data_IF_457298782944
#
_entry.id   IF_457298782944
#
_cell.length_a   1.000
_cell.length_b   1.000
_cell.length_c   1.000
_cell.angle_alpha   90.00
_cell.angle_beta   90.00
_cell.angle_gamma   90.00
#
_symmetry.space_group_name_H-M   'P 1'
#
loop_
_entity.id
_entity.type
_entity.pdbx_description
1 polymer ?
#
# COMPACT_ATOMS: atom_id res chain seq x y z
N UNK A 1 -11.11 -15.83 -11.11
CA UNK A 1 -11.47 -15.08 -12.60
C UNK A 1 -10.30 -14.24 -12.52
N UNK A 2 -9.37 -14.17 -13.84
CA UNK A 2 -8.50 -12.67 -13.92
C UNK A 2 -9.59 -11.58 -14.50
N UNK A 3 -9.74 -10.70 -13.38
CA UNK A 3 -10.38 -9.14 -13.50
C UNK A 3 -9.76 -8.38 -15.07
N UNK A 4 -8.29 -9.29 -15.37
CA UNK A 4 -7.53 -8.03 -16.23
C UNK A 4 -7.71 -7.98 -17.77
N UNK A 5 -7.78 -7.73 -17.98
CA UNK A 5 -7.86 -8.08 -20.35
C UNK A 5 -6.41 -7.97 -20.14
N UNK A 6 -5.75 -9.16 -20.23
CA UNK A 6 -4.12 -9.53 -20.54
C UNK A 6 -4.41 -8.93 -21.90
N UNK A 7 -3.81 -7.82 -22.00
CA UNK A 7 -2.87 -7.65 -23.70
C UNK A 7 -1.93 -7.82 -23.95
N UNK A 8 -1.25 -8.48 -25.23
CA UNK A 8 -0.20 -9.31 -25.37
C UNK A 8 0.66 -7.69 -25.24
N UNK A 9 1.57 -7.78 -25.05
CA UNK A 9 2.95 -6.89 -24.96
C UNK A 9 2.59 -5.85 -23.92
N UNK A 10 1.52 -5.54 -22.98
CA UNK A 10 1.33 -4.52 -22.11
C UNK A 10 1.35 -4.75 -20.51
N UNK A 11 2.21 -4.58 -20.50
CA UNK A 11 2.67 -4.79 -18.53
C UNK A 11 1.26 -3.72 -18.11
N UNK A 12 0.51 -3.90 -16.92
CA UNK A 12 0.03 -4.09 -16.25
C UNK A 12 -0.23 -3.46 -14.56
N UNK A 13 -0.29 -2.42 -14.21
CA UNK A 13 0.21 -2.23 -12.66
C UNK A 13 -0.81 -1.40 -12.27
N UNK A 14 -0.99 -1.54 -11.08
CA UNK A 14 -2.15 -1.37 -9.92
C UNK A 14 -1.77 0.03 -9.44
N UNK A 15 -1.91 0.21 -9.19
CA UNK A 15 -1.78 1.78 -7.85
C UNK A 15 -2.87 1.77 -6.67
N UNK A 16 -2.79 1.30 -5.54
CA UNK A 16 -2.89 1.10 -4.26
C UNK A 16 -2.68 2.05 -3.31
N UNK A 17 -3.57 2.85 -2.58
CA UNK A 17 -3.83 3.46 -1.47
C UNK A 17 -4.33 3.33 -0.79
N UNK A 18 -3.27 2.96 0.86
CA UNK A 18 -3.90 2.53 1.94
C UNK A 18 -4.13 4.30 2.81
N UNK A 19 -5.11 3.58 3.77
CA UNK A 19 -5.17 4.15 4.65
C UNK A 19 -6.16 5.93 4.32
N UNK A 20 -7.44 5.36 3.25
CA UNK A 20 -8.38 6.03 2.84
C UNK A 20 -9.22 6.05 3.62
N UNK A 21 -10.20 7.52 3.88
CA UNK A 21 -11.03 8.04 4.91
C UNK A 21 -12.34 6.57 4.95
N UNK A 22 -12.24 6.10 5.98
CA UNK A 22 -13.20 4.85 6.46
C UNK A 22 -12.34 3.68 6.21
N UNK A 23 -11.58 3.50 5.54
CA UNK A 23 -10.63 2.21 5.68
C UNK A 23 -10.22 1.62 6.24
N UNK A 24 -10.76 0.50 6.74
CA UNK A 24 -10.18 -0.51 7.94
C UNK A 24 -9.27 -1.35 7.38
N UNK A 25 -8.39 -2.45 8.15
CA UNK A 25 -7.22 -3.47 8.27
C UNK A 25 -7.94 -4.62 7.13
N UNK A 26 -9.37 -5.25 7.13
CA UNK A 26 -9.80 -5.81 6.68
C UNK A 26 -10.42 -5.65 4.97
N UNK A 27 -10.55 -4.62 4.68
CA UNK A 27 -10.55 -3.74 3.45
C UNK A 27 -9.64 -3.60 2.45
N UNK A 28 -8.22 -3.18 3.73
CA UNK A 28 -6.63 -3.30 3.11
C UNK A 28 -6.25 -4.56 2.43
N UNK A 29 -6.88 -5.56 3.57
CA UNK A 29 -5.97 -6.88 3.23
C UNK A 29 -7.07 -8.04 2.05
N UNK A 30 -8.27 -7.25 1.48
CA UNK A 30 -9.25 -7.83 0.46
C UNK A 30 -8.88 -7.26 -0.66
N UNK A 31 -8.42 -6.01 -0.77
CA UNK A 31 -7.23 -5.35 -1.72
C UNK A 31 -6.49 -6.12 -2.16
N UNK A 32 -5.54 -6.15 -1.05
CA UNK A 32 -4.41 -7.07 -1.59
C UNK A 32 -4.42 -8.39 -2.18
N UNK A 33 -5.70 -9.26 -1.43
CA UNK A 33 -6.39 -10.55 -2.00
C UNK A 33 -6.82 -9.80 -3.43
N UNK A 34 -7.81 -9.02 -3.69
CA UNK A 34 -8.44 -8.89 -5.18
C UNK A 34 -7.25 -8.94 -5.98
N UNK A 35 -6.17 -7.75 -5.42
CA UNK A 35 -5.24 -7.16 -6.43
C UNK A 35 -4.34 -8.94 -6.74
N UNK A 36 -4.20 -9.66 -5.97
CA UNK A 36 -3.13 -11.04 -6.23
C UNK A 36 -3.52 -11.72 -7.30
N UNK A 37 -5.49 -11.48 -7.07
CA UNK A 37 -5.97 -12.58 -8.11
C UNK A 37 -6.29 -12.09 -9.65
N UNK A 38 -6.22 -10.71 -9.46
CA UNK A 38 -6.43 -9.67 -10.75
C UNK A 38 -5.55 -10.31 -12.26
N UNK A 39 -3.97 -10.95 -11.80
CA UNK A 39 -3.28 -11.38 -12.90
C UNK A 39 -2.60 -10.33 -13.05
N UNK A 40 -1.98 -9.21 -12.66
CA UNK A 40 -1.49 -7.25 -12.90
C UNK A 40 -0.26 -8.27 -12.67
N UNK A 41 0.29 -7.37 -13.56
CA UNK A 41 2.30 -7.53 -13.36
C UNK A 41 3.06 -6.74 -12.32
N UNK A 42 2.40 -5.89 -11.61
CA UNK A 42 2.56 -4.93 -10.40
C UNK A 42 1.58 -4.40 -10.29
N UNK A 43 2.08 -3.54 -8.81
CA UNK A 43 1.68 -2.96 -8.13
C UNK A 43 2.13 -1.91 -7.47
N UNK A 44 1.94 -0.55 -7.46
CA UNK A 44 2.25 0.28 -6.51
C UNK A 44 1.58 1.03 -5.20
N UNK A 45 2.10 0.45 -3.86
CA UNK A 45 1.96 0.52 -2.73
C UNK A 45 2.23 2.08 -2.27
N UNK A 46 0.79 2.96 -2.01
CA UNK A 46 0.93 3.97 -1.80
C UNK A 46 0.65 4.77 -0.42
N UNK A 47 1.05 5.40 0.28
CA UNK A 47 0.28 5.39 1.77
C UNK A 47 -0.32 7.20 1.37
N UNK A 48 -1.74 7.15 2.33
CA UNK A 48 -2.39 8.26 1.93
C UNK A 48 -1.74 9.43 3.00
N UNK A 49 -1.26 10.24 2.35
CA UNK A 49 -0.95 11.36 3.22
C UNK A 49 -1.60 13.06 2.61
N UNK A 50 -1.83 14.06 3.53
CA UNK A 50 -2.97 15.12 3.12
C UNK A 50 -1.84 15.94 2.73
N UNK A 51 -2.57 16.35 1.45
CA UNK A 51 -1.78 17.55 0.72
C UNK A 51 -2.28 18.93 1.11
N UNK A 52 -1.45 19.98 1.22
CA UNK A 52 -2.15 21.33 0.92
C UNK A 52 -3.57 21.86 -0.57
N UNK A 53 -4.10 22.13 0.30
CA UNK A 53 -5.54 22.96 -0.73
C UNK A 53 -6.34 21.39 -0.88
N UNK A 54 -6.08 20.19 -0.51
CA UNK A 54 -7.15 19.07 -1.14
C UNK A 54 -8.09 19.31 -0.31
N UNK A 55 -9.23 18.51 -0.61
CA UNK A 55 -10.37 18.14 -0.02
C UNK A 55 -10.09 17.22 1.43
N UNK A 56 -8.96 16.39 1.08
CA UNK A 56 -8.37 15.90 2.49
C UNK A 56 -7.68 16.49 3.76
N UNK A 57 -7.14 17.64 3.27
CA UNK A 57 -6.85 18.83 4.24
C UNK A 57 -8.10 19.44 5.11
N UNK A 58 -8.96 19.70 4.20
CA UNK A 58 -10.51 20.49 4.87
C UNK A 58 -11.05 18.60 5.73
N UNK A 59 -10.86 17.89 5.61
CA UNK A 59 -11.70 16.59 6.16
C UNK A 59 -10.32 16.59 7.61
N UNK A 60 -8.74 16.35 7.56
CA UNK A 60 -7.97 16.55 8.42
C UNK A 60 -8.23 17.86 9.56
N UNK A 61 -8.48 18.92 9.06
CA UNK A 61 -8.43 20.15 10.16
C UNK A 61 -9.92 19.77 10.99
N UNK A 62 -10.71 19.14 10.33
CA UNK A 62 -12.36 19.06 10.77
C UNK A 62 -11.81 17.73 11.71
N UNK A 63 -11.15 17.11 11.69
CA UNK A 63 -10.99 15.78 12.45
C UNK A 63 -11.98 14.45 11.44
N UNK A 64 -11.93 14.80 10.64
CA UNK A 64 -13.35 14.03 10.25
C UNK A 64 -12.18 12.95 9.73
N UNK A 65 -11.04 12.98 9.74
CA UNK A 65 -9.85 12.19 9.27
C UNK A 65 -8.74 12.35 9.82
N UNK A 66 -8.25 10.99 10.11
CA UNK A 66 -7.15 10.89 10.72
C UNK A 66 -5.85 9.89 10.09
N UNK A 67 -4.93 10.81 9.62
CA UNK A 67 -3.81 9.49 9.00
C UNK A 67 -2.95 8.21 9.39
N UNK A 68 -3.03 7.00 9.15
CA UNK A 68 -2.35 6.07 9.89
C UNK A 68 -1.09 6.34 10.86
N UNK A 69 -1.11 5.98 11.71
CA UNK A 69 0.51 6.08 12.19
C UNK A 69 1.81 5.13 11.18
N UNK A 70 2.97 5.37 11.70
CA UNK A 70 4.22 4.91 11.05
C UNK A 70 3.92 3.45 10.81
N UNK A 71 4.00 2.92 12.71
CA UNK A 71 4.37 1.99 12.53
C UNK A 71 3.02 0.52 12.38
N UNK A 72 2.07 1.59 12.02
CA UNK A 72 0.71 0.91 11.86
C UNK A 72 0.44 0.88 10.08
N UNK A 73 1.60 1.79 9.54
CA UNK A 73 1.73 1.57 7.85
C UNK A 73 2.34 0.64 7.55
N UNK A 74 3.52 0.17 8.22
CA UNK A 74 4.28 -0.51 8.51
C UNK A 74 3.92 -1.74 8.26
N UNK A 75 2.96 -2.72 9.29
CA UNK A 75 2.10 -3.35 9.73
C UNK A 75 1.60 -3.64 8.62
N UNK A 76 0.49 -2.61 8.19
CA UNK A 76 -0.04 -2.98 6.91
C UNK A 76 0.13 -3.45 5.73
N UNK A 77 1.32 -2.34 5.31
CA UNK A 77 2.40 -2.78 4.46
C UNK A 77 2.86 -4.57 4.27
N UNK A 78 3.58 -5.08 5.40
CA UNK A 78 3.86 -6.00 5.68
C UNK A 78 2.69 -6.60 5.43
N UNK A 79 1.83 -7.17 5.98
CA UNK A 79 0.74 -7.83 5.68
C UNK A 79 -0.12 -8.17 4.25
N UNK A 80 -0.10 -6.91 3.88
CA UNK A 80 -0.17 -6.87 2.61
C UNK A 80 0.97 -7.25 1.26
N UNK A 81 1.82 -7.10 1.47
CA UNK A 81 3.16 -7.86 0.70
C UNK A 81 2.79 -9.50 0.98
N UNK A 82 2.82 -9.87 1.86
CA UNK A 82 2.81 -11.36 2.13
C UNK A 82 1.32 -11.95 1.42
N UNK A 83 0.59 -11.45 1.64
CA UNK A 83 -0.43 -11.80 0.68
C UNK A 83 -0.29 -11.71 -1.20
N UNK A 84 0.41 -11.11 -1.76
CA UNK A 84 1.00 -10.68 -3.21
C UNK A 84 1.28 -12.35 -3.66
N UNK A 85 1.28 -12.28 -4.87
CA UNK A 85 1.88 -13.71 -5.45
C UNK A 85 3.26 -12.92 -5.47
N UNK A 86 4.28 -13.99 -5.67
CA UNK A 86 5.22 -14.15 -5.55
C UNK A 86 6.39 -13.45 -7.35
N UNK A 87 5.29 -13.55 -7.88
CA UNK A 87 5.47 -13.43 -9.67
C UNK A 87 5.69 -11.64 -9.80
N UNK A 88 4.30 -11.19 -8.79
CA UNK A 88 4.07 -9.65 -8.83
C UNK A 88 4.99 -8.34 -8.73
N UNK A 89 5.67 -7.82 -9.69
CA UNK A 89 6.63 -6.97 -9.39
C UNK A 89 6.07 -5.24 -8.32
N UNK A 90 6.79 -5.11 -7.32
CA UNK A 90 6.56 -3.80 -6.58
C UNK A 90 7.09 -2.80 -6.70
N UNK A 91 6.59 -2.19 -7.37
CA UNK A 91 7.04 -0.95 -7.64
C UNK A 91 7.76 -0.26 -6.64
N UNK A 92 6.69 -0.17 -5.82
CA UNK A 92 6.84 1.12 -4.67
C UNK A 92 6.18 0.60 -3.48
N UNK A 93 6.23 0.76 -2.23
CA UNK A 93 5.82 0.58 -0.51
C UNK A 93 5.72 1.37 -0.08
N UNK A 94 6.02 2.92 -0.41
CA UNK A 94 5.88 4.11 0.35
C UNK A 94 5.77 5.35 -0.47
N UNK A 95 5.82 6.49 -0.53
CA UNK A 95 6.00 7.93 -0.94
C UNK A 95 6.66 9.34 -0.21
N UNK A 96 7.15 9.65 -1.81
CA UNK A 96 8.14 10.77 -1.22
C UNK A 96 7.82 12.08 -1.67
N UNK A 97 6.66 12.94 -0.38
CA UNK A 97 6.01 13.82 -0.55
C UNK A 97 6.97 15.15 -0.69
N UNK A 98 6.01 16.04 -1.74
CA UNK A 98 6.77 17.14 -1.58
C UNK A 98 7.01 18.21 -0.21
N UNK A 99 8.18 18.31 0.36
CA UNK A 99 8.40 18.73 2.01
C UNK A 99 7.19 19.91 1.90
N UNK A 100 6.83 20.81 1.00
CA UNK A 100 6.55 22.09 1.08
C UNK A 100 4.66 21.87 1.07
N UNK A 101 4.27 20.98 0.67
CA UNK A 101 2.98 20.22 0.28
C UNK A 101 2.42 19.54 1.37
N UNK A 102 3.39 18.96 1.83
CA UNK A 102 3.06 17.77 3.24
C UNK A 102 2.30 18.50 4.36
N UNK A 103 0.91 18.09 4.58
CA UNK A 103 0.58 19.03 5.89
C UNK A 103 0.17 17.43 6.86
N UNK A 104 0.55 16.16 6.30
CA UNK A 104 0.51 15.19 7.44
C UNK A 104 0.51 14.05 7.11
N UNK A 105 0.88 12.36 7.56
CA UNK A 105 1.37 12.48 8.67
C UNK A 105 2.76 13.05 8.30
N UNK A 106 3.70 13.82 8.86
CA UNK A 106 5.21 14.53 9.25
C UNK A 106 5.98 13.34 8.62
N UNK A 107 5.60 12.16 8.97
CA UNK A 107 6.36 11.18 8.99
C UNK A 107 7.00 10.18 7.33
N UNK A 108 5.60 10.98 6.78
CA UNK A 108 5.34 10.81 5.05
C UNK A 108 6.62 11.31 4.66
N UNK A 109 7.24 12.62 4.55
CA UNK A 109 8.45 12.89 4.57
C UNK A 109 9.59 11.90 4.76
N UNK A 110 9.79 11.24 5.54
CA UNK A 110 10.93 10.08 5.94
C UNK A 110 10.98 8.78 5.47
N UNK A 111 10.25 8.92 4.13
CA UNK A 111 10.10 7.66 3.32
C UNK A 111 11.05 6.28 3.38
N UNK A 112 12.23 6.88 3.36
CA UNK A 112 13.43 5.73 3.43
C UNK A 112 13.62 4.88 4.83
N UNK A 113 12.97 6.05 6.13
CA UNK A 113 13.12 5.04 7.17
C UNK A 113 11.70 4.44 6.97
N UNK A 114 10.95 4.90 6.89
CA UNK A 114 9.66 3.67 6.36
C UNK A 114 9.91 2.28 5.71
N UNK A 115 10.69 2.99 4.75
CA UNK A 115 10.97 1.50 4.27
C UNK A 115 11.74 0.49 4.72
N UNK A 116 13.13 0.95 5.19
CA UNK A 116 13.86 0.27 6.07
C UNK A 116 13.13 -0.26 7.55
N UNK A 117 12.07 0.01 8.39
CA UNK A 117 11.03 -0.34 9.05
C UNK A 117 10.29 -1.55 8.25
N UNK A 118 9.79 -1.14 6.81
CA UNK A 118 9.06 -2.76 6.33
C UNK A 118 10.08 -3.77 6.28
N UNK A 119 11.45 -3.61 5.57
CA UNK A 119 12.33 -3.92 5.79
C UNK A 119 12.47 -5.18 6.83
N UNK A 120 12.92 -4.38 7.86
CA UNK A 120 13.22 -4.93 9.32
C UNK A 120 11.98 -5.80 9.81
N UNK A 121 11.01 -5.51 10.00
CA UNK A 121 9.65 -5.71 10.19
C UNK A 121 9.50 -7.36 9.22
N UNK A 122 9.67 -7.22 8.16
CA UNK A 122 9.96 -8.67 7.39
C UNK A 122 10.77 -9.71 7.81
N UNK A 123 12.11 -9.14 8.00
CA UNK A 123 13.14 -9.87 8.46
C UNK A 123 12.58 -10.69 10.03
N UNK A 124 12.18 -9.78 10.73
CA UNK A 124 11.47 -10.15 11.95
C UNK A 124 10.95 -10.97 11.97
N UNK A 125 10.05 -10.82 11.28
CA UNK A 125 8.57 -12.37 10.96
C UNK A 125 9.02 -13.55 10.22
N UNK A 126 10.35 -13.38 9.69
CA UNK A 126 10.86 -14.27 9.02
C UNK A 126 9.89 -14.14 7.80
N UNK A 127 10.13 -13.09 7.24
CA UNK A 127 8.13 -12.86 6.16
C UNK A 127 9.02 -13.03 5.10
N UNK A 128 8.31 -12.98 3.61
CA UNK A 128 9.00 -12.65 2.45
C UNK A 128 7.06 -12.58 1.47
N UNK A 129 6.78 -11.65 0.52
CA UNK A 129 6.07 -11.72 -0.88
C UNK A 129 5.65 -12.86 -0.81
N UNK A 130 4.16 -13.17 -0.78
CA UNK A 130 3.62 -14.66 -1.09
C UNK A 130 3.54 -15.22 -0.08
N UNK A 131 4.08 -15.00 0.90
CA UNK A 131 4.19 -15.93 2.20
C UNK A 131 2.87 -16.76 2.43
N UNK A 132 1.92 -15.74 2.45
CA UNK A 132 0.61 -16.36 2.63
C UNK A 132 -0.63 -16.16 1.52
N UNK A 133 0.03 -15.97 0.40
CA UNK A 133 -0.63 -16.22 -0.63
C UNK A 133 -1.32 -17.70 -1.59
N UNK A 134 -2.28 -17.67 -0.98
CA UNK A 134 -2.92 -18.76 -1.50
C UNK A 134 -3.03 -19.13 -2.91
N UNK A 135 -2.85 -19.59 -3.60
CA UNK A 135 -2.89 -20.55 -5.03
C UNK A 135 -3.80 -21.10 -4.97
N UNK A 136 -5.22 -20.70 -5.30
CA UNK A 136 -6.24 -21.43 -5.24
C UNK A 136 -6.32 -21.89 -6.81
N UNK A 137 -6.53 -23.92 -6.50
CA UNK A 137 -6.14 -24.44 -7.97
C UNK A 137 -6.77 -24.05 -8.75
N UNK A 138 -6.87 -23.70 -9.98
CA UNK A 138 -7.71 -23.31 -10.82
C UNK A 138 -7.84 -24.79 -11.64
#
# INVERSE_FOLDING_TARGET
MALSAKRPGINICTHIILGLPGEDREMMMESAKVIGDMGVNGVKIHLLYVVRGTALEAMYQNGDYTPLAQQEYVDLVCDFIERLPKEMIIQRITGDPHASELVAPAWAGRYRETFNMIQHTLEDRASYQGKYHYQGSI
#
